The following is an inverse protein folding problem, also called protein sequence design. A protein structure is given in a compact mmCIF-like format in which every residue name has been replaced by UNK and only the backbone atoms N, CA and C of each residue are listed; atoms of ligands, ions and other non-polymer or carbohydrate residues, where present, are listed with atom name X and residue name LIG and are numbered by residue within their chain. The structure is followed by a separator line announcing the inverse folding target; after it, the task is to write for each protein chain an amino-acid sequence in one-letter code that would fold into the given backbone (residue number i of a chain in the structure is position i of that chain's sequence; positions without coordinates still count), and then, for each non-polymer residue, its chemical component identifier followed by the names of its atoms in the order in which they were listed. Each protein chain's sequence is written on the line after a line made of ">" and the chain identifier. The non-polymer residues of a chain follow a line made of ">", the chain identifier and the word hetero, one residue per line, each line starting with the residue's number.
data_IF_589881537180
#
_entry.id   IF_589881537180
#
_cell.length_a   1.000
_cell.length_b   1.000
_cell.length_c   1.000
_cell.angle_alpha   90.00
_cell.angle_beta   90.00
_cell.angle_gamma   90.00
#
_symmetry.space_group_name_H-M   'P 1'
#
loop_
_entity.id
_entity.type
_entity.pdbx_description
1 polymer ?
#
# COMPACT_ATOMS: atom_id res chain seq x y z
N UNK A 1 -7.33 -6.70 -24.89
CA UNK A 1 -7.08 -5.33 -23.90
C UNK A 1 -7.17 -4.18 -25.05
N UNK A 2 -8.52 -3.29 -24.45
CA UNK A 2 -8.34 -2.07 -25.58
C UNK A 2 -7.39 -0.99 -24.43
N UNK A 3 -6.64 -0.50 -24.94
CA UNK A 3 -5.70 0.50 -24.74
C UNK A 3 -6.85 1.69 -24.97
N UNK A 4 -7.07 2.84 -23.70
CA UNK A 4 -7.59 3.82 -24.28
C UNK A 4 -6.80 5.07 -24.21
N UNK A 5 -6.67 5.64 -25.36
CA UNK A 5 -5.65 7.24 -25.00
C UNK A 5 -6.57 8.49 -24.87
N UNK A 6 -6.12 9.11 -24.24
CA UNK A 6 -6.24 10.56 -23.46
C UNK A 6 -5.24 11.72 -24.04
N UNK A 7 -5.64 12.13 -24.38
CA UNK A 7 -5.00 13.67 -25.03
C UNK A 7 -5.97 14.83 -24.17
N UNK A 8 -4.98 15.44 -23.16
CA UNK A 8 -5.65 16.52 -22.49
C UNK A 8 -4.47 17.61 -22.68
N UNK A 9 -4.85 18.50 -23.36
CA UNK A 9 -3.94 19.91 -23.07
C UNK A 9 -2.44 19.93 -23.48
N UNK A 10 -1.95 18.89 -24.43
CA UNK A 10 -0.59 18.17 -24.74
C UNK A 10 -0.13 17.34 -24.00
N UNK A 11 -0.78 16.35 -23.28
CA UNK A 11 -0.55 15.19 -22.97
C UNK A 11 -1.15 14.00 -23.58
N UNK A 12 0.03 12.98 -23.65
CA UNK A 12 -0.89 12.01 -23.64
C UNK A 12 -0.88 10.57 -22.39
N UNK A 13 -2.08 10.49 -22.24
CA UNK A 13 -1.84 9.15 -21.41
C UNK A 13 -2.46 8.10 -21.91
N UNK A 14 -2.47 6.36 -21.29
CA UNK A 14 -3.12 5.55 -21.44
C UNK A 14 -3.96 4.85 -20.54
N UNK A 15 -5.01 4.12 -20.37
CA UNK A 15 -6.05 4.33 -19.60
C UNK A 15 -6.94 2.58 -19.59
N UNK A 16 -7.05 2.41 -18.49
CA UNK A 16 -7.65 0.72 -18.82
C UNK A 16 -9.08 0.94 -18.22
N UNK A 17 -9.79 0.64 -19.33
CA UNK A 17 -11.13 0.74 -19.25
C UNK A 17 -12.13 1.95 -20.21
N UNK A 18 -13.06 2.03 -19.61
CA UNK A 18 -13.86 2.86 -19.97
C UNK A 18 -13.78 4.39 -20.06
N UNK A 19 -13.63 5.21 -21.15
CA UNK A 19 -13.68 6.71 -20.66
C UNK A 19 -14.76 7.52 -21.16
N UNK A 20 -15.19 8.72 -20.54
CA UNK A 20 -15.90 9.83 -20.85
C UNK A 20 -15.27 10.06 -21.89
N UNK A 21 -16.32 10.81 -22.87
CA UNK A 21 -15.49 11.14 -24.23
C UNK A 21 -15.36 12.90 -23.85
N UNK A 22 -16.01 13.30 -23.26
CA UNK A 22 -15.10 14.76 -22.32
C UNK A 22 -15.46 15.07 -21.28
N UNK A 23 -14.58 15.81 -20.52
CA UNK A 23 -14.22 16.32 -19.04
C UNK A 23 -15.63 16.55 -18.75
N UNK A 24 -16.79 17.77 -19.34
CA UNK A 24 -18.27 18.04 -19.26
C UNK A 24 -18.79 17.13 -18.94
N UNK A 25 -18.35 15.64 -18.74
CA UNK A 25 -19.47 14.71 -18.27
C UNK A 25 -19.19 15.01 -16.86
N UNK A 26 -17.74 14.89 -16.12
CA UNK A 26 -17.53 15.08 -14.91
C UNK A 26 -18.49 16.39 -14.28
N UNK A 27 -19.67 16.04 -13.59
CA UNK A 27 -20.27 17.47 -13.19
C UNK A 27 -20.46 17.51 -11.78
N UNK A 28 -20.11 16.22 -10.94
CA UNK A 28 -20.05 16.33 -9.66
C UNK A 28 -19.07 15.96 -9.01
N UNK A 29 -18.35 17.10 -8.21
CA UNK A 29 -17.13 16.46 -7.51
C UNK A 29 -16.72 18.09 -6.51
N UNK A 30 -15.94 17.59 -5.60
CA UNK A 30 -15.64 18.68 -4.52
C UNK A 30 -14.73 18.64 -4.35
N UNK A 31 -13.76 19.61 -4.62
CA UNK A 31 -12.61 20.11 -4.11
C UNK A 31 -12.42 20.79 -2.59
N UNK A 32 -11.67 20.66 -1.55
CA UNK A 32 -11.89 20.96 -0.54
C UNK A 32 -9.94 20.63 0.10
N UNK A 33 -9.47 21.86 0.33
CA UNK A 33 -7.87 22.11 1.24
C UNK A 33 -7.91 20.84 2.46
N UNK A 34 -6.86 20.43 1.96
CA UNK A 34 -6.98 18.93 3.34
C UNK A 34 -5.42 18.75 3.84
N UNK A 35 -5.14 19.43 4.77
CA UNK A 35 -3.80 19.56 5.14
C UNK A 35 -2.56 20.71 4.15
N UNK A 36 -2.19 20.55 3.48
CA UNK A 36 -0.75 20.90 2.63
C UNK A 36 -1.09 20.40 1.41
N UNK A 37 -2.36 19.51 1.04
CA UNK A 37 -2.43 19.47 -0.04
C UNK A 37 -4.53 19.68 -0.52
N UNK A 38 -4.79 18.84 -1.60
CA UNK A 38 -6.16 19.13 -1.78
C UNK A 38 -7.10 17.56 -1.58
N UNK A 39 -7.84 17.63 -1.30
CA UNK A 39 -9.05 16.80 -1.18
C UNK A 39 -10.10 16.80 -2.21
N UNK A 40 -9.78 15.78 -3.33
CA UNK A 40 -10.84 15.35 -4.64
C UNK A 40 -11.73 14.67 -4.38
N UNK A 41 -12.93 14.75 -3.67
CA UNK A 41 -14.14 14.00 -3.70
C UNK A 41 -15.34 13.85 -4.81
N UNK A 42 -15.17 12.49 -5.32
CA UNK A 42 -16.42 12.22 -6.43
C UNK A 42 -17.12 11.46 -6.08
N UNK A 43 -18.32 11.09 -6.57
CA UNK A 43 -19.41 10.28 -6.27
C UNK A 43 -18.85 8.85 -6.10
N UNK A 44 -19.39 8.24 -4.96
CA UNK A 44 -19.52 6.82 -5.08
C UNK A 44 -20.45 6.38 -5.70
N UNK A 45 -20.21 4.87 -6.72
CA UNK A 45 -21.63 4.40 -7.53
C UNK A 45 -22.12 3.78 -6.63
N UNK A 46 -22.22 3.11 -5.89
CA UNK A 46 -22.91 2.60 -4.75
C UNK A 46 -23.89 3.34 -4.03
N UNK A 47 -23.61 5.06 -4.00
CA UNK A 47 -24.33 5.97 -2.91
C UNK A 47 -25.00 6.93 -4.31
N UNK A 48 -24.78 6.69 -5.71
CA UNK A 48 -25.44 7.04 -6.93
C UNK A 48 -24.58 8.39 -7.30
N UNK A 49 -24.35 8.58 -8.66
CA UNK A 49 -23.70 9.68 -9.23
C UNK A 49 -23.55 11.22 -8.80
N UNK A 50 -24.66 11.67 -8.59
CA UNK A 50 -25.21 13.15 -8.29
C UNK A 50 -24.68 13.45 -6.93
N UNK A 51 -24.29 12.65 -6.23
CA UNK A 51 -23.95 13.23 -5.02
C UNK A 51 -22.25 12.59 -4.60
N UNK A 52 -22.07 13.50 -3.80
CA UNK A 52 -20.62 13.31 -3.27
C UNK A 52 -20.45 13.04 -1.79
N UNK A 53 -19.97 11.96 -1.57
CA UNK A 53 -20.22 11.49 -0.19
C UNK A 53 -19.18 12.15 0.96
N UNK A 54 -19.58 12.43 2.15
CA UNK A 54 -19.06 12.58 3.32
C UNK A 54 -17.82 11.73 3.58
N UNK A 55 -16.33 12.38 3.67
CA UNK A 55 -15.06 12.31 3.95
C UNK A 55 -15.13 11.76 5.43
N UNK A 56 -14.46 10.63 5.22
CA UNK A 56 -14.35 10.02 7.01
C UNK A 56 -12.82 9.96 6.55
N UNK A 57 -11.85 10.60 7.38
CA UNK A 57 -10.88 10.37 7.52
C UNK A 57 -9.83 9.08 8.28
N UNK A 58 -9.37 7.95 7.53
CA UNK A 58 -8.63 7.19 8.12
C UNK A 58 -7.51 7.12 8.50
N UNK A 59 -7.34 7.68 10.13
CA UNK A 59 -6.37 8.06 11.48
C UNK A 59 -5.16 7.26 11.04
N UNK A 60 -5.28 5.38 10.84
CA UNK A 60 -4.11 4.90 10.49
C UNK A 60 -3.65 4.61 9.57
N UNK A 61 -4.40 5.41 7.89
CA UNK A 61 -3.92 5.43 6.92
C UNK A 61 -2.81 6.53 7.01
N UNK A 62 -3.77 7.42 7.69
CA UNK A 62 -2.69 8.77 7.19
C UNK A 62 -1.45 8.53 8.28
N UNK A 63 -1.78 8.03 9.50
CA UNK A 63 -0.53 8.54 10.21
C UNK A 63 0.82 7.24 9.58
N UNK A 64 0.54 6.41 8.90
CA UNK A 64 1.45 5.37 8.18
C UNK A 64 1.63 6.02 6.71
N UNK A 65 0.97 6.97 6.16
CA UNK A 65 1.47 7.93 4.98
C UNK A 65 2.74 9.10 5.49
N UNK A 66 1.79 9.57 6.95
CA UNK A 66 2.83 10.61 7.73
C UNK A 66 4.29 10.45 7.94
N UNK A 67 4.04 8.72 7.88
CA UNK A 67 5.52 8.14 8.57
C UNK A 67 6.35 8.39 7.16
N UNK A 68 5.96 7.11 6.23
CA UNK A 68 6.48 7.30 4.53
C UNK A 68 7.19 8.48 4.51
N UNK A 69 6.63 9.84 4.43
CA UNK A 69 6.54 11.02 4.18
C UNK A 69 7.97 11.75 5.02
N UNK A 70 7.87 11.28 6.14
CA UNK A 70 9.11 11.72 6.91
C UNK A 70 10.23 10.68 6.89
N UNK A 71 10.10 9.58 6.08
CA UNK A 71 11.12 8.96 6.39
C UNK A 71 11.58 8.96 4.74
N UNK A 72 11.11 9.50 3.70
CA UNK A 72 11.46 9.88 2.71
C UNK A 72 12.43 11.35 2.59
N UNK A 73 10.95 12.22 3.33
CA UNK A 73 12.31 13.13 3.29
C UNK A 73 13.36 13.52 4.18
N UNK A 74 13.53 12.80 5.09
CA UNK A 74 14.82 11.99 6.21
C UNK A 74 15.88 11.91 5.24
N UNK A 75 15.86 10.78 4.25
CA UNK A 75 16.41 10.03 3.04
C UNK A 75 16.74 11.01 1.95
N UNK A 76 16.11 11.95 1.89
CA UNK A 76 15.80 13.17 0.57
C UNK A 76 15.96 12.74 -0.57
N UNK A 77 14.74 11.49 -0.81
CA UNK A 77 14.45 10.81 -1.63
C UNK A 77 12.98 10.98 -2.07
N UNK A 78 11.93 11.96 -1.39
CA UNK A 78 10.72 12.11 -1.62
C UNK A 78 10.18 12.30 -2.99
N UNK A 79 11.04 12.35 -4.02
CA UNK A 79 10.49 12.42 -5.54
C UNK A 79 11.87 11.37 -6.28
N UNK A 80 11.12 11.31 -7.17
CA UNK A 80 12.14 9.87 -8.39
C UNK A 80 13.19 10.98 -8.41
N UNK A 81 13.14 11.79 -8.80
CA UNK A 81 14.33 13.06 -9.22
C UNK A 81 15.51 13.28 -8.53
N UNK A 82 15.21 13.05 -6.84
CA UNK A 82 15.99 12.67 -6.07
C UNK A 82 16.39 11.71 -5.92
N UNK A 83 15.48 10.71 -5.68
CA UNK A 83 15.97 9.61 -5.79
C UNK A 83 17.36 9.02 -6.78
N UNK A 84 16.67 9.47 -8.09
CA UNK A 84 17.75 9.12 -9.22
C UNK A 84 19.44 10.23 -9.07
N UNK A 85 19.16 11.03 -8.40
CA UNK A 85 20.38 11.84 -8.30
C UNK A 85 20.94 11.31 -7.03
N UNK A 86 20.40 10.95 -5.65
CA UNK A 86 21.27 9.89 -4.75
C UNK A 86 21.80 8.62 -4.87
N UNK A 87 20.76 8.27 -6.00
CA UNK A 87 21.43 6.68 -6.62
C UNK A 87 23.11 6.97 -7.62
N UNK A 88 23.16 8.31 -8.30
CA UNK A 88 23.76 8.57 -8.69
C UNK A 88 25.15 9.13 -7.59
N UNK A 89 25.07 9.65 -6.92
CA UNK A 89 25.74 9.90 -5.94
C UNK A 89 26.42 9.08 -4.95
N UNK A 90 25.36 7.99 -4.45
CA UNK A 90 26.05 7.01 -3.82
C UNK A 90 24.97 5.95 -3.80
N UNK A 91 25.25 5.09 -4.37
CA UNK A 91 23.38 4.23 -3.83
C UNK A 91 24.11 3.22 -3.05
N UNK A 92 24.93 2.99 -2.84
CA UNK A 92 25.46 2.16 -1.54
C UNK A 92 25.23 2.89 -0.40
N UNK A 93 25.12 4.31 0.45
CA UNK A 93 24.57 4.78 1.01
C UNK A 93 22.91 4.27 1.11
N UNK A 94 22.45 4.73 -0.11
CA UNK A 94 21.17 4.84 -0.06
C UNK A 94 20.13 3.04 0.01
N UNK A 95 20.95 1.94 -0.35
CA UNK A 95 20.84 0.78 -0.08
C UNK A 95 20.87 0.43 1.37
N UNK A 96 21.94 0.91 2.21
CA UNK A 96 22.55 1.03 3.59
C UNK A 96 21.31 1.70 4.28
N UNK A 97 21.14 2.51 4.10
CA UNK A 97 20.08 3.24 5.05
C UNK A 97 18.80 2.86 5.03
N UNK A 98 18.27 2.24 3.63
CA UNK A 98 17.07 1.73 3.40
C UNK A 98 16.70 0.56 4.44
N UNK A 99 17.76 -0.55 4.14
CA UNK A 99 17.97 -1.34 4.98
C UNK A 99 17.72 -1.56 6.36
N UNK A 100 18.72 -0.60 7.35
CA UNK A 100 18.88 -0.33 8.47
C UNK A 100 17.54 0.06 8.58
N UNK A 101 16.52 1.11 8.07
CA UNK A 101 15.39 1.73 8.23
C UNK A 101 14.09 0.70 9.02
N UNK A 102 14.51 -0.26 7.47
CA UNK A 102 13.44 -1.57 7.50
C UNK A 102 13.59 -2.26 8.78
N UNK A 103 14.95 -2.51 9.23
CA UNK A 103 15.27 -3.56 10.18
C UNK A 103 15.53 -2.74 11.51
N UNK A 104 15.12 -1.44 11.39
CA UNK A 104 14.71 -0.83 13.12
C UNK A 104 12.79 -1.14 13.15
N UNK A 105 12.56 -0.66 12.20
CA UNK A 105 11.05 -0.78 11.70
C UNK A 105 10.36 -2.17 12.43
N UNK A 106 11.11 -3.40 12.03
CA UNK A 106 11.02 -4.60 12.58
C UNK A 106 11.29 -4.66 14.55
N UNK A 107 12.32 -4.59 14.63
CA UNK A 107 13.15 -4.46 15.70
C UNK A 107 11.74 -3.36 16.72
N UNK A 108 11.09 -2.70 16.45
CA UNK A 108 10.64 -1.65 16.86
C UNK A 108 9.30 -2.40 17.34
N UNK A 109 8.54 -3.40 16.01
CA UNK A 109 7.42 -3.97 16.06
C UNK A 109 7.69 -5.13 16.89
N UNK A 110 8.82 -6.09 16.64
CA UNK A 110 8.62 -7.06 17.73
C UNK A 110 8.69 -6.74 18.94
N UNK A 111 9.48 -5.14 19.59
CA UNK A 111 9.31 -4.89 20.50
C UNK A 111 8.07 -4.91 21.53
N UNK A 112 6.88 -4.59 20.20
CA UNK A 112 5.40 -4.25 20.51
C UNK A 112 5.22 -5.01 21.37
N UNK A 113 5.26 -6.20 19.73
CA UNK A 113 4.41 -7.74 20.38
C UNK A 113 5.09 -8.21 21.31
N UNK A 114 6.30 -7.66 22.00
CA UNK A 114 6.61 -8.49 23.15
C UNK A 114 5.65 -8.10 24.69
N UNK A 115 5.40 -6.20 24.38
CA UNK A 115 4.67 -6.58 25.18
C UNK A 115 3.19 -6.49 25.65
N UNK A 116 2.51 -7.16 24.44
CA UNK A 116 1.25 -7.82 24.53
C UNK A 116 1.66 -9.00 24.49
N UNK A 117 1.33 -9.60 26.16
CA UNK A 117 1.34 -11.17 26.19
C UNK A 117 0.30 -11.94 26.24
N UNK A 118 -0.93 -11.49 25.53
CA UNK A 118 -1.82 -11.88 25.24
C UNK A 118 -2.33 -12.40 23.54
N UNK A 119 -1.00 -11.81 23.16
CA UNK A 119 -0.90 -12.27 21.26
C UNK A 119 -0.39 -13.66 21.34
N UNK A 120 -1.23 -14.52 20.61
CA UNK A 120 -1.28 -15.80 20.31
C UNK A 120 -0.67 -15.71 18.36
N UNK A 121 -1.44 -14.80 17.79
CA UNK A 121 -1.45 -14.81 16.27
C UNK A 121 -0.96 -13.39 16.06
N UNK A 122 -0.20 -13.58 14.68
CA UNK A 122 -0.17 -12.09 14.27
C UNK A 122 0.02 -12.28 12.48
N UNK A 123 -1.15 -12.22 12.53
CA UNK A 123 -1.65 -11.68 10.36
C UNK A 123 -1.40 -10.74 9.94
N UNK A 124 -0.27 -11.24 8.43
CA UNK A 124 0.51 -10.20 7.75
C UNK A 124 -0.28 -10.20 6.79
N UNK A 125 -0.94 -9.48 6.22
CA UNK A 125 -1.68 -9.25 4.85
C UNK A 125 -0.68 -7.86 3.86
N UNK A 126 -1.23 -8.13 3.06
CA UNK A 126 -0.67 -7.24 1.59
C UNK A 126 -0.92 -8.05 0.24
N UNK A 127 -0.66 -7.22 -0.72
CA UNK A 127 -1.04 -7.70 -2.12
C UNK A 127 0.13 -8.45 -2.65
N UNK A 128 0.09 -8.99 -3.84
CA UNK A 128 1.20 -9.75 -4.79
C UNK A 128 2.49 -8.93 -4.68
N UNK A 129 3.21 -9.70 -4.39
CA UNK A 129 4.49 -9.33 -4.23
C UNK A 129 5.01 -8.03 -3.80
N UNK A 130 4.23 -7.98 -2.66
CA UNK A 130 4.38 -7.01 -1.89
C UNK A 130 5.49 -7.46 -0.64
N UNK A 131 6.24 -8.34 -0.63
CA UNK A 131 7.13 -8.35 0.33
C UNK A 131 6.78 -9.30 1.62
N UNK A 132 5.41 -9.75 1.08
CA UNK A 132 5.15 -10.56 3.03
C UNK A 132 5.44 -11.65 3.06
N UNK A 133 6.19 -12.34 2.60
CA UNK A 133 7.12 -13.37 2.84
C UNK A 133 8.08 -13.02 3.39
N UNK A 134 9.16 -12.34 3.17
CA UNK A 134 10.72 -11.83 3.44
C UNK A 134 10.01 -11.28 4.86
N UNK A 135 9.27 -10.03 5.09
CA UNK A 135 8.85 -9.48 5.87
C UNK A 135 8.41 -10.28 7.31
N UNK A 136 7.72 -11.55 7.43
CA UNK A 136 7.16 -12.29 7.99
C UNK A 136 8.70 -13.19 8.11
N UNK A 137 9.67 -13.31 7.78
CA UNK A 137 10.92 -14.11 8.00
C UNK A 137 11.60 -13.40 8.75
N UNK A 138 12.41 -11.97 8.60
CA UNK A 138 12.65 -10.99 9.18
C UNK A 138 11.96 -10.87 10.70
N UNK A 139 10.42 -11.06 10.57
CA UNK A 139 9.99 -10.43 11.84
C UNK A 139 10.01 -11.61 12.95
N UNK A 140 9.72 -13.52 12.04
CA UNK A 140 10.24 -14.42 12.91
C UNK A 140 11.33 -14.26 13.52
N UNK A 141 12.71 -13.85 12.77
CA UNK A 141 13.78 -13.60 13.18
C UNK A 141 14.30 -12.96 14.29
N UNK A 142 13.70 -11.44 14.04
CA UNK A 142 13.39 -10.61 15.23
C UNK A 142 12.81 -11.21 16.65
N UNK A 143 11.70 -11.74 16.75
CA UNK A 143 11.11 -12.46 17.04
C UNK A 143 11.89 -13.71 18.50
N UNK A 144 12.66 -14.81 17.37
CA UNK A 144 13.39 -15.50 17.88
C UNK A 144 14.53 -15.27 18.80
N UNK A 145 15.53 -14.14 18.62
CA UNK A 145 16.15 -13.01 19.11
C UNK A 145 15.46 -12.57 20.51
N UNK A 146 14.51 -12.50 20.38
CA UNK A 146 13.80 -11.97 22.01
C UNK A 146 13.47 -13.50 22.39
N UNK A 147 13.91 -14.56 22.46
CA UNK A 147 13.30 -15.73 23.05
C UNK A 147 11.90 -16.30 22.78
N UNK A 148 11.39 -15.76 21.81
CA UNK A 148 9.89 -16.73 21.53
C UNK A 148 10.24 -17.71 19.92
N UNK A 149 9.12 -18.45 19.90
CA UNK A 149 9.43 -19.69 19.08
C UNK A 149 7.98 -19.49 18.07
N UNK A 150 8.20 -18.26 17.22
CA UNK A 150 7.02 -18.24 16.20
C UNK A 150 6.82 -19.33 15.43
N UNK A 151 5.81 -19.69 14.73
CA UNK A 151 5.61 -20.85 13.72
C UNK A 151 5.04 -19.62 12.86
N UNK A 152 5.90 -19.63 11.58
CA UNK A 152 4.84 -19.33 10.31
C UNK A 152 4.45 -20.22 9.33
N UNK A 153 2.89 -19.01 9.36
CA UNK A 153 2.13 -20.24 8.39
C UNK A 153 1.74 -19.92 7.19
N UNK A 154 1.89 -19.83 5.90
CA UNK A 154 1.75 -19.54 4.73
C UNK A 154 -0.09 -19.87 4.30
N UNK A 155 -0.78 -18.95 4.12
CA UNK A 155 -2.20 -19.02 3.73
C UNK A 155 -2.02 -19.80 2.14
N UNK A 156 -1.18 -19.37 1.62
CA UNK A 156 -0.95 -20.35 0.31
C UNK A 156 -0.67 -21.74 0.34
N UNK A 157 -0.25 -22.69 1.23
CA UNK A 157 0.17 -23.79 1.44
C UNK A 157 -1.51 -24.45 1.60
N UNK A 158 -2.36 -23.76 1.60
CA UNK A 158 -3.78 -24.25 2.06
C UNK A 158 -4.60 -24.40 0.99
N UNK A 159 -4.13 -23.65 -0.25
CA UNK A 159 -5.33 -23.49 -1.74
C UNK A 159 -4.82 -25.11 -2.53
N UNK A 160 -5.66 -25.84 -2.98
CA UNK A 160 -5.95 -26.59 -3.68
C UNK A 160 -6.12 -26.17 -5.17
N UNK A 161 -5.91 -26.90 -5.77
CA UNK A 161 -5.70 -26.80 -7.08
C UNK A 161 -7.32 -26.58 -8.06
N UNK A 162 -7.02 -25.60 -9.14
CA UNK A 162 -8.09 -24.96 -9.16
C UNK A 162 -9.38 -26.06 -9.20
N UNK A 163 -9.47 -27.01 -10.15
CA UNK A 163 -10.11 -27.97 -10.40
C UNK A 163 -10.46 -28.91 -9.15
N UNK A 164 -9.95 -28.73 -8.27
CA UNK A 164 -10.37 -29.03 -6.82
C UNK A 164 -10.97 -28.07 -5.96
N UNK A 165 -10.67 -26.69 -6.15
CA UNK A 165 -11.93 -26.21 -5.64
C UNK A 165 -13.23 -25.71 -5.64
N UNK A 166 -13.90 -25.80 -4.69
CA UNK A 166 -15.11 -26.01 -4.08
C UNK A 166 -15.91 -25.01 -4.92
N UNK A 167 -16.66 -24.88 -5.35
CA UNK A 167 -17.35 -24.15 -6.43
C UNK A 167 -18.67 -23.61 -5.07
N UNK A 168 -18.86 -22.05 -5.30
CA UNK A 168 -19.92 -21.53 -4.51
C UNK A 168 -21.80 -21.90 -5.00
N UNK A 169 -22.37 -21.40 -4.43
CA UNK A 169 -23.96 -22.18 -4.82
C UNK A 169 -23.81 -22.12 -6.05
N UNK A 170 -23.66 -20.34 -6.37
CA UNK A 170 -23.88 -20.23 -8.10
C UNK A 170 -22.92 -20.78 -8.78
N UNK A 171 -22.04 -22.01 -8.88
CA UNK A 171 -21.08 -22.46 -9.35
C UNK A 171 -19.93 -21.52 -9.91
N UNK A 172 -19.77 -20.68 -9.54
CA UNK A 172 -18.32 -19.98 -9.94
C UNK A 172 -17.18 -19.99 -8.93
N UNK A 173 -15.94 -20.08 -9.18
CA UNK A 173 -14.51 -20.03 -8.75
C UNK A 173 -14.27 -19.13 -8.08
#
# INVERSE_FOLDING_TARGET
>A
MRLNYIFVTGYFNYFYGVMPISTGRLKTFKLEKYQEGILVRYPDPVNGLDKVGEFKENNKLKSALDEYNNIYSLLKVSTIHQLNTKIKENMKDVILLSEALHEKKIAELSSEILKRKDVKMILIAGPSSSGKTTFAGKLTTALRLSGIKPVMISVDNYFVEREDTPLDEHRKL
#
